data_IF_135342618580
#
_entry.id   IF_135342618580
#
_cell.length_a   1.000
_cell.length_b   1.000
_cell.length_c   1.000
_cell.angle_alpha   90.00
_cell.angle_beta   90.00
_cell.angle_gamma   90.00
#
_symmetry.space_group_name_H-M   'P 1'
#
loop_
_entity.id
_entity.type
_entity.pdbx_description
1 polymer ?
#
# COMPACT_ATOMS: atom_id res chain seq x y z
N UNK A 1 9.79 9.42 -13.24
CA UNK A 1 9.13 8.59 -12.59
C UNK A 1 8.75 7.26 -12.72
N UNK A 2 9.06 6.17 -11.67
CA UNK A 2 8.98 4.77 -12.37
C UNK A 2 7.54 3.94 -11.47
N UNK A 3 7.29 4.13 -12.64
CA UNK A 3 5.34 3.21 -12.10
C UNK A 3 5.85 1.94 -12.44
N UNK A 4 5.33 1.13 -11.89
CA UNK A 4 5.21 -0.96 -11.50
C UNK A 4 4.14 -1.11 -11.92
N UNK A 5 3.87 -1.65 -13.21
CA UNK A 5 2.70 -2.64 -13.24
C UNK A 5 3.19 -3.77 -13.13
N UNK A 6 2.66 -4.35 -11.77
CA UNK A 6 2.90 -5.34 -11.24
C UNK A 6 1.51 -6.73 -11.59
N UNK A 7 2.35 -7.88 -12.70
CA UNK A 7 1.63 -8.48 -13.02
C UNK A 7 1.92 -10.09 -11.82
N UNK A 8 0.99 -10.22 -11.25
CA UNK A 8 1.28 -11.97 -10.66
C UNK A 8 0.30 -13.26 -11.10
N UNK A 9 0.62 -14.10 -10.97
CA UNK A 9 0.12 -15.63 -11.27
C UNK A 9 -2.03 -14.66 -10.89
N UNK A 10 -2.79 -15.56 -11.97
CA UNK A 10 -4.01 -15.15 -11.42
C UNK A 10 -4.66 -13.98 -11.68
N UNK A 11 -3.23 -12.56 -11.82
CA UNK A 11 -3.94 -11.21 -12.27
C UNK A 11 -4.69 -11.12 -13.15
N UNK A 12 -5.94 -10.49 -13.20
CA UNK A 12 -6.35 -10.08 -14.22
C UNK A 12 -5.92 -8.46 -15.03
N UNK A 13 -6.43 -7.58 -15.88
CA UNK A 13 -5.53 -6.46 -16.08
C UNK A 13 -5.70 -5.54 -15.12
N UNK A 14 -4.80 -4.76 -15.04
CA UNK A 14 -4.40 -3.05 -14.23
C UNK A 14 -5.74 -2.44 -14.81
N UNK A 15 -6.74 -1.72 -14.13
CA UNK A 15 -7.42 -1.00 -14.81
C UNK A 15 -7.09 0.52 -13.98
N UNK A 16 -6.61 1.53 -15.04
CA UNK A 16 -6.63 2.78 -14.00
C UNK A 16 -8.56 3.79 -14.15
N UNK A 17 -8.12 4.30 -13.20
CA UNK A 17 -9.16 4.93 -12.88
C UNK A 17 -9.90 6.19 -14.04
N UNK A 18 -11.18 6.62 -14.65
CA UNK A 18 -11.37 7.72 -15.55
C UNK A 18 -10.46 8.91 -15.39
N UNK A 19 -10.55 9.30 -14.15
CA UNK A 19 -9.81 10.38 -13.81
C UNK A 19 -8.48 10.51 -13.91
N UNK A 20 -7.42 9.20 -13.93
CA UNK A 20 -6.30 8.91 -13.70
C UNK A 20 -5.45 8.16 -14.85
N UNK A 21 -4.34 8.99 -14.92
CA UNK A 21 -3.58 8.38 -16.50
C UNK A 21 -2.18 8.38 -15.78
N UNK A 22 -1.19 7.59 -16.21
CA UNK A 22 0.02 7.03 -16.37
C UNK A 22 0.84 8.39 -17.42
N UNK A 23 1.21 9.21 -16.89
CA UNK A 23 1.83 9.83 -18.27
C UNK A 23 3.48 9.28 -18.71
N UNK A 24 3.53 9.21 -19.85
CA UNK A 24 4.91 8.50 -21.04
C UNK A 24 5.17 9.28 -22.35
N UNK A 25 6.37 9.08 -22.36
CA UNK A 25 6.63 10.05 -23.73
C UNK A 25 7.18 11.70 -22.70
N UNK A 26 7.53 12.55 -23.70
CA UNK A 26 7.94 13.72 -23.19
C UNK A 26 6.90 14.80 -23.46
N UNK A 27 6.27 15.57 -22.22
CA UNK A 27 5.47 16.43 -22.67
C UNK A 27 5.67 18.07 -23.28
N UNK A 28 5.03 18.32 -23.76
CA UNK A 28 4.84 19.24 -24.69
C UNK A 28 5.45 20.87 -24.10
N UNK A 29 6.02 21.17 -22.27
CA UNK A 29 6.30 21.42 -22.13
C UNK A 29 7.66 21.63 -21.53
N UNK A 30 8.20 20.70 -22.01
CA UNK A 30 9.95 19.66 -21.99
C UNK A 30 10.06 19.33 -20.55
N UNK A 31 8.97 19.07 -19.82
CA UNK A 31 9.18 18.71 -18.70
C UNK A 31 9.25 16.78 -18.76
N UNK A 32 10.28 16.25 -18.45
CA UNK A 32 11.02 15.16 -18.52
C UNK A 32 10.56 13.75 -17.27
N UNK A 33 9.86 14.73 -16.51
CA UNK A 33 8.99 13.63 -15.50
C UNK A 33 8.38 12.77 -16.02
N UNK A 34 8.40 12.46 -17.37
CA UNK A 34 7.80 11.39 -17.15
C UNK A 34 8.22 10.31 -18.27
N UNK A 35 8.00 8.74 -18.19
CA UNK A 35 8.51 7.61 -18.62
C UNK A 35 8.97 7.75 -20.38
N UNK A 36 10.13 8.06 -20.50
CA UNK A 36 10.75 8.25 -21.74
C UNK A 36 11.08 6.07 -22.29
N UNK A 37 11.21 5.51 -21.55
CA UNK A 37 11.31 4.23 -21.70
C UNK A 37 10.23 3.41 -20.68
N UNK A 38 10.28 2.22 -21.43
CA UNK A 38 9.34 1.00 -20.60
C UNK A 38 10.49 0.26 -20.41
N UNK A 39 10.33 -0.34 -19.31
CA UNK A 39 11.51 -1.38 -18.92
C UNK A 39 10.31 -2.53 -18.84
N UNK A 40 10.52 -3.89 -18.85
CA UNK A 40 9.75 -5.22 -18.43
C UNK A 40 10.77 -5.96 -17.80
N UNK A 41 11.23 -6.26 -16.37
CA UNK A 41 11.08 -7.33 -16.32
C UNK A 41 10.14 -8.25 -15.75
N UNK A 42 10.97 -9.36 -16.14
CA UNK A 42 10.27 -10.51 -15.97
C UNK A 42 10.64 -11.61 -14.94
N UNK A 43 10.34 -12.44 -13.98
CA UNK A 43 10.36 -13.41 -13.08
C UNK A 43 10.46 -14.86 -13.36
N UNK A 44 11.36 -15.48 -13.99
CA UNK A 44 11.14 -16.56 -14.87
C UNK A 44 11.52 -17.81 -13.19
N UNK A 45 10.85 -18.47 -12.94
CA UNK A 45 10.81 -19.93 -12.54
C UNK A 45 11.25 -21.37 -13.31
N UNK A 46 12.34 -21.40 -13.30
CA UNK A 46 12.64 -22.92 -13.76
C UNK A 46 13.17 -24.32 -13.19
N UNK A 47 12.33 -24.49 -12.37
CA UNK A 47 13.03 -26.27 -11.46
C UNK A 47 13.27 -26.76 -12.03
N UNK A 48 12.90 -27.05 -13.06
CA UNK A 48 13.60 -28.57 -13.85
C UNK A 48 14.56 -28.42 -15.15
N UNK A 49 15.24 -26.76 -14.85
CA UNK A 49 16.66 -26.72 -15.72
C UNK A 49 16.47 -27.53 -17.15
N UNK A 50 15.67 -26.58 -17.52
CA UNK A 50 15.15 -27.13 -19.16
C UNK A 50 15.35 -26.09 -20.09
N UNK A 51 16.36 -26.45 -20.66
CA UNK A 51 16.80 -26.37 -21.99
C UNK A 51 16.56 -25.31 -23.47
N UNK A 52 16.73 -24.24 -23.45
CA UNK A 52 16.20 -24.06 -25.17
C UNK A 52 14.57 -23.55 -24.97
N UNK A 53 14.38 -23.22 -23.95
CA UNK A 53 12.79 -22.88 -23.68
C UNK A 53 12.96 -21.44 -24.58
N UNK A 54 12.11 -20.60 -25.09
CA UNK A 54 11.85 -19.67 -25.93
C UNK A 54 10.73 -18.95 -25.40
N UNK A 55 10.35 -17.78 -24.82
CA UNK A 55 9.51 -16.84 -24.09
C UNK A 55 9.13 -15.88 -25.17
N UNK A 56 8.09 -14.86 -24.95
CA UNK A 56 7.33 -13.84 -25.53
C UNK A 56 6.58 -13.44 -24.83
N UNK A 57 6.74 -13.76 -23.49
CA UNK A 57 5.56 -12.70 -22.85
C UNK A 57 5.90 -11.73 -22.49
N UNK A 58 4.99 -10.98 -21.84
CA UNK A 58 5.28 -9.44 -21.62
C UNK A 58 3.86 -8.67 -21.62
N UNK A 59 3.54 -7.41 -21.48
CA UNK A 59 1.95 -6.82 -21.67
C UNK A 59 1.49 -6.24 -22.17
N UNK A 60 0.41 -6.25 -22.56
CA UNK A 60 0.08 -5.01 -23.68
C UNK A 60 -0.79 -4.09 -23.13
N UNK A 61 -0.12 -2.53 -23.41
CA UNK A 61 -0.34 -1.39 -22.92
C UNK A 61 -1.74 -0.58 -23.74
N UNK A 62 -2.70 -0.33 -23.21
CA UNK A 62 -3.54 0.91 -24.22
C UNK A 62 -3.41 1.93 -23.40
N UNK A 63 -3.44 2.83 -24.59
CA UNK A 63 -3.10 4.26 -24.23
C UNK A 63 -3.68 5.05 -24.89
N UNK A 64 -3.87 6.83 -24.81
CA UNK A 64 -4.61 7.72 -25.69
C UNK A 64 -3.56 9.20 -25.62
N UNK A 65 -3.07 9.71 -26.43
CA UNK A 65 -2.75 11.15 -27.08
C UNK A 65 -3.18 12.20 -25.54
N UNK A 66 -4.61 11.74 -25.10
CA UNK A 66 -5.70 12.63 -23.89
C UNK A 66 -5.13 12.53 -22.59
N UNK A 67 -4.28 13.55 -22.14
CA UNK A 67 -4.71 13.44 -20.77
C UNK A 67 -5.01 13.57 -19.41
N UNK A 68 -5.56 12.38 -18.24
CA UNK A 68 -6.71 12.87 -17.65
C UNK A 68 -6.14 13.80 -16.78
N UNK A 69 -7.36 13.78 -15.96
CA UNK A 69 -7.61 15.16 -14.82
C UNK A 69 -6.08 15.07 -13.97
N UNK A 70 -5.51 13.67 -13.83
CA UNK A 70 -4.93 13.08 -12.94
C UNK A 70 -3.42 12.63 -13.09
N UNK A 71 -2.48 13.01 -12.87
CA UNK A 71 -1.34 11.57 -13.16
C UNK A 71 -1.62 10.77 -12.02
N UNK A 72 -1.37 9.19 -12.31
CA UNK A 72 -1.49 8.55 -11.50
C UNK A 72 -0.04 8.11 -10.89
N UNK A 73 0.28 7.62 -9.89
CA UNK A 73 1.65 7.19 -9.54
C UNK A 73 1.58 5.90 -8.22
N UNK A 74 2.98 5.71 -8.17
CA UNK A 74 3.07 4.75 -6.91
C UNK A 74 3.62 5.60 -5.37
N UNK A 75 2.62 5.08 -4.27
CA UNK A 75 3.71 5.39 -3.16
C UNK A 75 3.65 3.99 -2.06
N UNK A 76 4.78 3.94 -1.92
CA UNK A 76 5.77 2.44 -1.63
C UNK A 76 5.52 2.67 -0.15
N UNK A 77 4.94 1.50 0.58
CA UNK A 77 5.51 1.34 1.72
C UNK A 77 6.47 0.13 2.03
N UNK A 78 6.89 0.07 3.20
CA UNK A 78 7.73 -1.71 3.38
C UNK A 78 9.07 -1.22 4.61
N UNK A 79 9.26 -2.16 4.55
CA UNK A 79 10.85 -2.01 5.34
C UNK A 79 11.82 -2.90 4.64
N UNK A 80 12.92 -2.48 4.26
CA UNK A 80 13.99 -2.57 4.00
C UNK A 80 14.88 -3.27 4.54
N UNK A 81 14.87 -3.06 5.71
CA UNK A 81 16.02 -3.37 6.61
C UNK A 81 15.42 -4.13 8.04
N UNK A 82 15.21 -5.76 7.27
CA UNK A 82 14.93 -6.68 8.77
C UNK A 82 15.56 -7.62 8.39
N UNK A 83 15.90 -8.50 9.87
CA UNK A 83 16.26 -9.67 9.67
C UNK A 83 15.41 -10.85 10.88
N UNK A 84 14.84 -12.03 9.68
CA UNK A 84 14.11 -12.94 10.24
C UNK A 84 15.10 -14.44 11.06
N UNK A 85 14.86 -14.15 12.46
CA UNK A 85 15.72 -15.44 12.71
C UNK A 85 15.27 -16.88 12.15
N UNK A 86 15.85 -17.68 11.57
CA UNK A 86 15.74 -19.41 11.51
C UNK A 86 14.41 -20.09 12.73
N UNK A 87 14.22 -20.53 11.83
CA UNK A 87 12.73 -21.79 13.04
C UNK A 87 12.08 -20.96 13.38
N UNK A 88 11.46 -19.24 13.55
CA UNK A 88 10.27 -18.64 14.37
C UNK A 88 9.04 -19.60 13.43
N UNK A 89 7.82 -19.71 14.70
CA UNK A 89 6.74 -19.77 14.06
C UNK A 89 5.74 -18.49 13.95
N UNK A 90 6.14 -17.17 14.06
CA UNK A 90 5.47 -16.13 13.73
C UNK A 90 7.38 -15.37 13.78
N UNK A 91 6.99 -14.24 12.61
CA UNK A 91 7.95 -13.00 12.77
C UNK A 91 7.35 -12.10 12.28
N UNK A 92 7.20 -10.94 12.84
CA UNK A 92 6.65 -9.76 12.72
C UNK A 92 7.42 -8.16 12.31
N UNK A 93 7.79 -8.47 10.95
CA UNK A 93 8.18 -7.05 10.42
C UNK A 93 7.01 -5.47 10.31
N UNK A 94 7.59 -4.39 10.96
CA UNK A 94 6.68 -3.44 11.19
C UNK A 94 7.36 -1.55 10.15
N UNK A 95 6.75 -1.65 9.63
CA UNK A 95 7.22 -0.30 8.97
C UNK A 95 6.13 0.58 9.63
N UNK A 96 6.43 2.00 9.88
CA UNK A 96 5.61 2.76 9.92
C UNK A 96 5.55 4.09 9.06
N UNK A 97 4.68 4.64 8.30
CA UNK A 97 4.75 5.67 7.77
C UNK A 97 4.51 7.26 8.69
N UNK A 98 4.90 7.78 9.17
CA UNK A 98 4.68 8.98 10.24
C UNK A 98 3.97 10.19 9.52
N UNK A 99 3.13 10.51 10.46
CA UNK A 99 2.26 11.57 9.59
C UNK A 99 3.41 13.14 9.41
N UNK A 100 4.67 13.26 9.56
CA UNK A 100 5.79 13.91 8.84
C UNK A 100 5.73 13.50 7.53
N UNK A 101 5.80 12.59 7.11
CA UNK A 101 6.13 11.74 5.86
C UNK A 101 4.96 12.10 4.79
N UNK A 102 3.95 11.80 5.34
CA UNK A 102 2.49 12.03 4.56
C UNK A 102 2.09 13.42 4.65
N UNK A 103 2.86 14.28 5.25
CA UNK A 103 2.50 15.92 5.21
C UNK A 103 3.36 16.17 4.06
N UNK A 104 4.25 15.60 3.23
CA UNK A 104 4.68 16.03 2.24
C UNK A 104 4.41 15.69 1.17
N UNK A 105 3.01 14.59 1.26
CA UNK A 105 2.30 14.82 0.30
C UNK A 105 1.46 15.80 -0.46
N UNK A 106 1.42 16.93 -0.02
CA UNK A 106 1.19 18.07 0.00
C UNK A 106 -0.22 18.62 -0.55
N UNK A 107 -1.09 17.37 -1.03
CA UNK A 107 -2.29 17.31 -0.96
C UNK A 107 -2.71 16.10 -0.69
N UNK A 108 -4.09 15.68 -0.55
CA UNK A 108 -5.43 14.52 -0.53
C UNK A 108 -4.89 13.45 -1.51
N UNK A 109 -4.70 12.34 -1.37
CA UNK A 109 -4.34 11.31 -2.29
C UNK A 109 -5.04 10.57 -2.05
N UNK A 110 -5.68 10.04 -3.37
CA UNK A 110 -6.75 8.91 -3.72
C UNK A 110 -6.46 7.69 -3.79
N UNK A 111 -6.15 6.91 -3.08
CA UNK A 111 -5.93 5.34 -3.62
C UNK A 111 -6.45 4.58 -4.20
N UNK A 112 -5.90 4.02 -5.20
CA UNK A 112 -7.19 3.15 -5.83
C UNK A 112 -7.32 1.72 -5.88
N UNK A 113 -6.05 1.30 -5.73
CA UNK A 113 -5.78 -0.08 -5.94
C UNK A 113 -4.37 -0.40 -4.68
N UNK A 114 -4.01 -1.29 -4.03
CA UNK A 114 -3.13 -1.79 -2.64
C UNK A 114 -2.58 -3.26 -3.89
N UNK A 115 -1.01 -2.89 -4.20
CA UNK A 115 -0.31 -3.57 -4.30
C UNK A 115 0.42 -4.58 -3.22
N UNK A 116 0.04 -5.27 -2.77
CA UNK A 116 0.56 -6.03 -1.36
C UNK A 116 1.75 -7.03 -1.78
N UNK A 117 2.96 -6.91 -1.59
CA UNK A 117 4.06 -8.29 -1.90
C UNK A 117 5.20 -8.80 -0.58
N UNK A 118 5.03 -9.64 -0.46
CA UNK A 118 6.25 -10.72 0.15
C UNK A 118 6.31 -11.81 -0.63
N UNK A 119 7.55 -12.44 0.18
CA UNK A 119 8.02 -13.69 -0.91
C UNK A 119 7.48 -15.01 0.09
N UNK A 120 8.19 -15.89 -0.07
CA UNK A 120 7.89 -17.63 0.27
C UNK A 120 7.72 -17.65 1.93
N UNK A 121 7.86 -17.05 3.13
CA UNK A 121 7.97 -17.33 4.41
C UNK A 121 6.83 -16.62 4.65
N UNK A 122 6.04 -15.74 3.82
CA UNK A 122 5.25 -14.75 4.23
C UNK A 122 3.94 -15.63 4.76
N UNK A 123 3.26 -14.87 5.75
CA UNK A 123 2.01 -15.63 6.27
C UNK A 123 0.80 -14.52 6.48
N UNK A 124 1.21 -13.68 6.50
CA UNK A 124 -0.12 -12.57 6.18
C UNK A 124 0.55 -10.98 6.37
N UNK A 125 0.13 -10.16 5.85
CA UNK A 125 0.52 -8.70 5.59
C UNK A 125 -0.99 -7.91 5.13
N UNK A 126 -0.82 -6.54 6.20
CA UNK A 126 -2.13 -5.55 6.67
C UNK A 126 -1.02 -4.04 6.27
N UNK A 127 -2.11 -3.07 5.62
CA UNK A 127 -1.47 -1.82 5.89
C UNK A 127 -2.54 -1.10 6.64
N UNK A 128 -2.71 -0.80 7.76
CA UNK A 128 -3.46 0.30 8.58
C UNK A 128 -3.19 1.67 8.28
N UNK A 129 -4.32 2.08 7.68
CA UNK A 129 -4.50 4.21 7.97
C UNK A 129 -5.20 4.52 9.16
N UNK A 130 -4.47 5.11 9.38
CA UNK A 130 -4.52 5.79 10.73
C UNK A 130 -5.13 7.41 10.63
N UNK A 131 -6.45 8.06 10.57
CA UNK A 131 -6.02 9.04 10.26
C UNK A 131 -6.76 9.94 11.28
N UNK A 132 -6.53 11.01 11.70
CA UNK A 132 -7.11 11.85 13.17
C UNK A 132 -6.66 11.54 13.80
N UNK A 133 -5.90 10.15 14.63
CA UNK A 133 -6.23 9.17 15.34
C UNK A 133 -7.04 8.23 15.53
N UNK A 134 -7.63 8.12 14.29
CA UNK A 134 -8.79 7.34 14.34
C UNK A 134 -8.52 5.84 13.26
N UNK A 135 -7.97 4.55 13.11
CA UNK A 135 -8.00 3.50 12.18
C UNK A 135 -9.50 3.64 11.28
N UNK A 136 -8.94 3.77 10.50
CA UNK A 136 -10.00 3.65 8.86
C UNK A 136 -9.57 2.40 8.00
N UNK A 137 -10.78 2.00 7.43
CA UNK A 137 -9.94 0.82 6.35
C UNK A 137 -9.23 0.79 5.87
N UNK A 138 -8.42 -0.60 5.92
CA UNK A 138 -6.75 -0.69 5.75
C UNK A 138 -6.73 -0.61 4.00
N UNK A 139 -5.50 -0.18 3.56
CA UNK A 139 -4.98 -0.33 2.75
C UNK A 139 -4.40 -1.32 2.19
N UNK A 140 -5.05 -2.26 2.40
CA UNK A 140 -5.00 -3.71 1.86
C UNK A 140 -4.61 -4.53 3.10
N UNK A 141 -5.12 -5.49 2.77
CA UNK A 141 -5.30 -6.88 3.66
C UNK A 141 -4.92 -8.30 3.55
N UNK A 142 -4.44 -9.15 3.72
CA UNK A 142 -4.31 -10.19 3.80
C UNK A 142 -3.91 -11.31 5.04
N UNK A 143 -4.92 -11.64 5.30
CA UNK A 143 -4.46 -12.85 6.73
C UNK A 143 -4.11 -14.01 6.41
N UNK A 144 -4.39 -14.81 4.77
CA UNK A 144 -3.83 -15.82 4.73
C UNK A 144 -2.86 -15.20 3.37
N UNK A 145 -1.31 -15.25 3.66
CA UNK A 145 -0.49 -14.77 2.14
C UNK A 145 -0.64 -15.72 1.46
N UNK A 146 -0.54 -16.24 0.20
CA UNK A 146 -0.27 -17.36 -0.58
C UNK A 146 1.12 -16.23 -1.81
N UNK A 147 1.74 -16.52 -1.87
CA UNK A 147 3.10 -16.13 -2.70
C UNK A 147 2.77 -16.24 -3.95
N UNK A 148 1.94 -17.05 -4.32
CA UNK A 148 1.44 -17.01 -5.66
C UNK A 148 0.31 -16.92 -6.39
N UNK A 149 -0.66 -15.58 -5.48
CA UNK A 149 -1.36 -14.84 -5.50
C UNK A 149 -1.21 -13.21 -5.10
N UNK A 150 -0.27 -12.70 -5.78
CA UNK A 150 -0.22 -11.37 -5.24
C UNK A 150 -0.45 -10.20 -6.19
N UNK A 151 -1.98 -10.53 -6.45
CA UNK A 151 -2.92 -9.40 -7.19
C UNK A 151 -3.32 -8.32 -6.71
N UNK A 152 -3.44 -7.23 -7.25
CA UNK A 152 -4.02 -6.19 -6.98
C UNK A 152 -5.50 -6.21 -6.49
N UNK A 153 -5.16 -5.16 -5.24
CA UNK A 153 -6.95 -5.52 -4.51
C UNK A 153 -7.65 -3.76 -5.05
N UNK A 154 -8.02 -3.93 -5.40
CA UNK A 154 -9.13 -2.54 -6.01
C UNK A 154 -9.71 -2.24 -3.97
N UNK A 155 -9.37 -0.49 -4.02
CA UNK A 155 -9.75 -0.04 -2.91
C UNK A 155 -10.26 1.68 -3.12
N UNK A 156 -10.94 2.15 -2.36
CA UNK A 156 -11.16 3.82 -3.08
C UNK A 156 -11.04 4.34 -1.71
N UNK A 157 -9.76 5.16 -1.61
CA UNK A 157 -10.43 5.53 -0.19
C UNK A 157 -8.64 6.96 -0.31
N UNK A 158 -8.58 7.84 0.69
CA UNK A 158 -8.22 9.02 0.18
C UNK A 158 -6.78 9.26 1.86
N UNK A 159 -5.93 9.14 1.15
CA UNK A 159 -4.78 9.57 2.34
C UNK A 159 -4.37 10.98 2.39
N UNK A 160 -4.64 11.86 3.68
CA UNK A 160 -4.94 13.14 3.98
C UNK A 160 -3.24 13.45 4.39
N UNK A 161 -2.18 14.40 4.33
CA UNK A 161 -1.62 14.79 4.64
C UNK A 161 -1.64 14.76 5.93
N UNK A 162 -0.29 14.20 7.04
CA UNK A 162 -0.81 14.34 7.86
C UNK A 162 -1.35 12.87 8.86
N UNK A 163 -1.64 12.33 8.13
CA UNK A 163 -2.46 10.87 8.27
C UNK A 163 -0.95 9.71 8.68
N UNK A 164 -1.08 9.24 9.19
CA UNK A 164 -0.16 8.26 9.43
C UNK A 164 -0.82 6.57 9.07
N UNK A 165 0.36 5.77 8.97
CA UNK A 165 0.23 4.35 7.99
C UNK A 165 1.05 3.26 8.34
N UNK A 166 0.95 2.12 8.51
CA UNK A 166 1.23 0.97 9.67
C UNK A 166 1.74 -0.08 8.96
N UNK A 167 2.04 -0.59 8.33
CA UNK A 167 2.88 -1.79 7.24
C UNK A 167 3.31 -2.82 8.21
N UNK A 168 2.60 -3.90 8.39
CA UNK A 168 3.16 -5.31 9.15
C UNK A 168 2.73 -6.53 8.20
N UNK A 169 4.04 -7.15 8.48
CA UNK A 169 4.21 -8.23 7.73
C UNK A 169 4.43 -9.35 8.91
N UNK A 170 3.55 -10.56 8.57
CA UNK A 170 3.97 -11.47 9.08
C UNK A 170 4.81 -12.88 8.64
N UNK A 171 5.94 -13.31 9.44
CA UNK A 171 6.29 -14.69 8.17
C UNK A 171 6.44 -15.70 9.40
N UNK A 172 6.73 -16.50 8.72
CA UNK A 172 6.92 -18.69 9.27
C UNK A 172 8.06 -18.70 8.46
N UNK A 173 9.16 -18.77 9.46
CA UNK A 173 10.59 -19.08 9.02
C UNK A 173 10.62 -20.42 9.93
N UNK A 174 9.87 -21.67 10.04
CA UNK A 174 9.49 -22.76 10.81
C UNK A 174 10.64 -23.34 10.05
N UNK A 175 10.85 -23.46 8.63
CA UNK A 175 11.81 -24.42 7.57
C UNK A 175 12.80 -23.52 6.92
N UNK A 176 13.24 -23.14 7.96
CA UNK A 176 14.53 -21.87 7.20
C UNK A 176 15.90 -22.09 8.03
N UNK A 177 17.16 -22.17 8.01
CA UNK A 177 18.51 -22.76 9.00
C UNK A 177 19.00 -21.83 9.03
N UNK A 178 18.82 -20.35 7.86
CA UNK A 178 19.55 -19.19 8.21
C UNK A 178 18.43 -17.99 8.64
N UNK A 179 19.02 -16.59 8.65
CA UNK A 179 18.64 -15.62 9.34
C UNK A 179 18.40 -15.03 7.49
N UNK A 180 16.83 -14.80 7.38
CA UNK A 180 16.38 -14.88 6.28
C UNK A 180 16.58 -12.91 6.26
N UNK A 181 16.63 -12.22 5.38
CA UNK A 181 16.98 -10.46 5.13
C UNK A 181 16.01 -10.41 3.81
N UNK A 182 16.31 -9.20 3.82
CA UNK A 182 16.08 -7.95 2.90
C UNK A 182 16.44 -8.79 1.35
N UNK A 183 15.80 -9.28 0.01
CA UNK A 183 16.62 -9.58 -0.73
C UNK A 183 15.52 -9.67 -2.35
N UNK A 184 16.04 -9.76 -3.37
CA UNK A 184 15.44 -10.09 -4.72
C UNK A 184 14.87 -11.67 -4.86
N UNK A 185 15.54 -12.57 -4.09
CA UNK A 185 15.55 -13.56 -4.41
C UNK A 185 14.26 -14.55 -3.73
N UNK A 186 13.63 -15.34 -4.47
CA UNK A 186 12.32 -15.79 -3.86
C UNK A 186 12.61 -16.46 -2.37
N UNK A 187 14.10 -16.90 -2.14
CA UNK A 187 14.55 -17.30 -0.61
C UNK A 187 14.83 -16.01 0.17
N UNK A 188 15.20 -14.85 -0.42
CA UNK A 188 15.35 -13.67 0.32
C UNK A 188 13.68 -13.47 0.73
N UNK A 189 13.46 -12.44 1.07
CA UNK A 189 12.55 -11.79 2.24
C UNK A 189 11.85 -10.62 1.38
N UNK A 190 10.69 -9.93 1.56
CA UNK A 190 10.22 -8.55 1.33
C UNK A 190 8.97 -8.52 1.97
N UNK A 191 9.00 -6.90 2.42
CA UNK A 191 7.43 -6.53 3.36
C UNK A 191 7.29 -5.42 2.61
N UNK A 192 6.20 -5.24 1.74
CA UNK A 192 5.47 -4.13 0.57
C UNK A 192 4.59 -4.23 1.15
N UNK A 193 3.98 -3.21 0.85
CA UNK A 193 2.62 -2.22 -0.20
C UNK A 193 2.66 -1.13 -1.34
N UNK A 194 2.24 -1.58 -2.03
CA UNK A 194 2.82 -0.76 -3.37
C UNK A 194 1.05 -0.26 -3.50
N UNK A 195 0.71 1.33 -3.04
CA UNK A 195 -0.28 1.47 -3.52
C UNK A 195 -0.43 2.76 -4.70
N UNK A 196 -1.42 2.52 -5.11
CA UNK A 196 -1.71 2.98 -6.57
C UNK A 196 -2.15 4.15 -6.36
N UNK A 197 -1.88 5.28 -6.83
CA UNK A 197 -2.87 6.51 -6.03
C UNK A 197 -2.56 7.56 -7.18
N UNK A 198 -3.85 8.72 -7.39
CA UNK A 198 -3.37 9.74 -7.68
C UNK A 198 -4.34 10.85 -6.95
N UNK A 199 -3.95 12.04 -7.00
CA UNK A 199 -2.95 12.55 -8.04
C UNK A 199 -1.28 12.31 -7.48
N UNK A 200 -0.28 11.87 -8.84
CA UNK A 200 1.19 11.22 -8.36
C UNK A 200 1.60 12.03 -7.32
N UNK A 201 2.02 11.26 -6.29
CA UNK A 201 3.04 12.32 -4.72
C UNK A 201 3.76 12.41 -5.21
N UNK A 202 4.76 13.53 -4.25
CA UNK A 202 5.85 13.68 -4.21
C UNK A 202 6.74 12.52 -3.39
N UNK A 203 6.18 12.40 -2.41
CA UNK A 203 6.84 10.71 -1.77
C UNK A 203 6.54 9.32 -2.42
N UNK A 204 7.48 9.42 -3.06
CA UNK A 204 7.75 7.65 -3.41
C UNK A 204 7.91 6.38 -2.73
N UNK A 205 8.48 6.45 -1.47
CA UNK A 205 8.94 5.80 -0.27
C UNK A 205 8.76 6.23 0.88
N UNK A 206 8.27 5.48 1.44
CA UNK A 206 8.26 5.35 3.08
C UNK A 206 8.70 3.88 3.67
N UNK A 207 9.92 3.77 4.37
CA UNK A 207 10.53 2.95 4.55
C UNK A 207 11.22 2.90 5.88
N UNK A 208 11.20 1.62 6.50
CA UNK A 208 11.74 1.59 8.05
C UNK A 208 13.20 1.30 7.85
N UNK A 209 14.15 2.03 8.80
CA UNK A 209 15.51 1.49 8.99
C UNK A 209 16.34 0.67 10.02
N UNK A 210 15.18 0.41 10.75
CA UNK A 210 15.37 -0.31 12.34
C UNK A 210 16.35 -1.15 12.27
N UNK A 211 16.73 -2.33 11.42
CA UNK A 211 17.77 -2.89 11.60
C UNK A 211 19.21 -2.61 11.16
N UNK A 212 19.63 -1.10 11.11
CA UNK A 212 20.71 -0.39 10.81
C UNK A 212 20.89 0.24 11.84
N UNK A 213 20.41 -0.16 13.38
CA UNK A 213 20.88 0.59 14.55
C UNK A 213 20.20 2.15 14.84
N UNK A 214 19.22 2.58 13.34
CA UNK A 214 19.04 4.00 13.41
C UNK A 214 17.52 3.67 14.38
N UNK A 215 17.31 2.71 15.31
CA UNK A 215 16.01 2.92 16.49
C UNK A 215 15.10 3.21 15.33
N UNK A 216 13.79 3.87 15.80
CA UNK A 216 12.71 4.29 15.37
C UNK A 216 12.59 5.27 13.90
N UNK A 217 13.64 5.00 12.96
CA UNK A 217 14.08 5.84 11.88
C UNK A 217 12.91 5.51 10.91
N UNK A 218 12.31 6.14 10.04
CA UNK A 218 11.53 6.04 8.87
C UNK A 218 12.71 7.50 8.06
N UNK A 219 12.82 6.64 6.54
CA UNK A 219 12.81 7.30 5.22
C UNK A 219 12.08 7.35 4.48
N UNK A 220 12.08 8.64 4.42
CA UNK A 220 10.59 9.66 3.68
C UNK A 220 11.47 9.84 2.05
N UNK A 221 11.47 8.98 1.09
CA UNK A 221 12.08 9.20 0.02
C UNK A 221 10.99 10.67 -0.93
N UNK A 222 11.36 11.21 -1.09
CA UNK A 222 10.66 12.48 -2.01
C UNK A 222 11.22 12.77 -3.62
N UNK A 223 10.32 13.00 -4.21
CA UNK A 223 10.87 13.87 -5.27
C UNK A 223 11.77 14.77 -5.14
N UNK A 224 13.10 15.77 -5.91
CA UNK A 224 13.39 16.76 -5.62
C UNK A 224 12.32 17.83 -6.70
N UNK A 225 12.42 18.94 -6.78
CA UNK A 225 11.81 20.26 -7.48
C UNK A 225 12.21 19.87 -8.86
N UNK A 226 13.23 18.96 -9.26
CA UNK A 226 13.49 18.90 -10.89
C UNK A 226 13.16 16.61 -10.96
N UNK A 227 12.68 16.26 -9.83
CA UNK A 227 11.65 15.15 -10.23
C UNK A 227 12.78 14.05 -10.07
N UNK A 228 13.84 13.75 -9.60
CA UNK A 228 14.91 13.27 -9.13
C UNK A 228 14.67 12.34 -8.14
N UNK A 229 15.28 11.27 -7.64
CA UNK A 229 14.93 10.37 -6.81
C UNK A 229 16.19 10.41 -5.99
N UNK A 230 16.26 11.19 -4.85
CA UNK A 230 17.15 11.20 -4.14
C UNK A 230 17.52 9.89 -3.32
N UNK A 231 18.02 8.48 -3.99
CA UNK A 231 18.19 7.42 -3.16
C UNK A 231 19.00 6.52 -3.81
N UNK A 232 20.28 6.81 -4.15
CA UNK A 232 21.20 6.20 -4.53
C UNK A 232 22.05 5.73 -3.67
N UNK A 233 22.28 6.25 -2.38
CA UNK A 233 23.08 6.00 -0.99
C UNK A 233 22.45 4.59 -0.62
N UNK A 234 21.28 5.12 -0.49
CA UNK A 234 19.69 4.05 0.65
C UNK A 234 19.86 2.64 -0.19
N UNK A 235 20.02 2.50 -1.70
CA UNK A 235 20.10 1.46 -1.87
C UNK A 235 21.21 0.44 -2.09
N UNK A 236 22.35 0.64 -1.70
CA UNK A 236 23.34 0.23 -1.00
C UNK A 236 23.37 -0.09 0.32
N UNK A 237 22.60 0.39 0.77
CA UNK A 237 22.46 0.30 2.27
C UNK A 237 21.46 -0.86 2.16
N UNK A 238 19.93 -0.98 1.83
CA UNK A 238 19.38 -2.45 1.31
C UNK A 238 19.61 -3.58 0.89
N UNK A 239 20.80 -3.19 0.01
CA UNK A 239 21.08 -4.56 -0.46
C UNK A 239 22.56 -5.36 0.39
N UNK A 240 22.40 -4.81 1.99
CA UNK A 240 23.88 -5.08 2.70
C UNK A 240 25.35 -5.16 2.06
N UNK A 241 25.66 -4.49 1.38
CA UNK A 241 27.01 -4.01 0.63
C UNK A 241 27.32 -2.68 0.71
N UNK A 242 27.59 -2.27 1.89
CA UNK A 242 28.32 -0.79 2.07
C UNK A 242 28.42 -0.49 3.47
N UNK A 243 29.99 -0.76 3.64
CA UNK A 243 30.20 0.18 4.98
C UNK A 243 30.18 1.50 5.32
N UNK A 244 29.17 2.11 6.21
CA UNK A 244 28.67 3.12 6.72
C UNK A 244 29.54 4.30 6.56
N UNK A 245 29.18 5.09 5.91
CA UNK A 245 29.82 6.62 5.40
C UNK A 245 29.07 7.88 6.59
N UNK A 246 29.03 8.43 7.87
CA UNK A 246 28.45 9.05 8.34
C UNK A 246 28.15 9.94 8.04
N UNK A 247 28.44 10.67 6.68
CA UNK A 247 28.23 12.12 5.70
C UNK A 247 26.81 11.61 4.76
N UNK A 248 26.40 11.06 5.03
CA UNK A 248 25.35 10.03 3.86
C UNK A 248 23.88 10.35 4.90
N UNK A 249 23.93 9.84 6.26
CA UNK A 249 23.37 10.30 7.42
C UNK A 249 23.15 11.50 7.56
N UNK A 250 23.95 12.77 7.49
CA UNK A 250 24.19 13.81 7.57
C UNK A 250 23.00 14.63 6.64
N UNK A 251 23.30 14.31 5.90
CA UNK A 251 22.84 14.61 4.30
C UNK A 251 20.83 14.15 4.37
N UNK A 252 20.54 12.95 4.84
CA UNK A 252 19.68 12.40 4.73
C UNK A 252 18.66 13.17 6.11
N UNK A 253 19.10 13.62 7.06
CA UNK A 253 18.64 14.47 7.91
C UNK A 253 18.28 16.02 7.68
N UNK A 254 19.55 16.46 7.05
CA UNK A 254 19.73 17.89 6.52
C UNK A 254 18.09 18.14 5.95
N UNK A 255 18.64 17.11 4.89
CA UNK A 255 17.10 17.13 4.26
C UNK A 255 15.57 16.61 4.02
N UNK A 256 15.88 16.24 5.47
CA UNK A 256 14.34 15.79 6.60
C UNK A 256 14.05 14.65 5.89
N UNK A 257 14.43 13.76 4.84
CA UNK A 257 14.00 12.49 4.31
C UNK A 257 14.03 11.52 5.56
N UNK A 258 14.88 11.62 6.47
CA UNK A 258 15.12 10.59 7.29
C UNK A 258 14.09 11.05 8.72
N UNK A 259 13.18 10.62 9.13
CA UNK A 259 11.66 11.49 10.20
C UNK A 259 12.05 10.38 11.21
N UNK A 260 11.72 10.60 12.20
CA UNK A 260 11.47 9.35 13.51
C UNK A 260 9.84 9.15 13.16
N UNK A 261 9.59 7.97 13.34
CA UNK A 261 8.22 7.30 13.24
C UNK A 261 8.19 7.03 15.13
N UNK A 262 7.09 8.02 15.45
CA UNK A 262 6.72 8.14 17.27
C UNK A 262 5.96 7.12 17.01
N UNK A 263 6.97 5.86 18.10
CA UNK A 263 6.16 4.63 18.40
C UNK A 263 4.86 4.83 19.39
N UNK A 264 3.96 3.97 18.93
CA UNK A 264 3.24 3.86 20.05
C UNK A 264 2.15 4.85 20.52
N UNK A 265 2.10 5.90 19.26
CA UNK A 265 0.72 6.90 19.39
C UNK A 265 -0.73 6.12 20.28
N UNK A 266 -1.59 5.66 20.50
CA UNK A 266 -2.82 5.36 20.82
C UNK A 266 -3.70 5.64 19.89
N UNK A 267 -4.27 5.17 19.00
CA UNK A 267 -5.78 5.34 17.81
C UNK A 267 -6.82 4.76 18.87
N UNK A 268 -7.71 5.13 18.27
CA UNK A 268 -9.37 4.15 18.25
C UNK A 268 -9.38 3.23 16.97
N UNK A 269 -9.33 1.54 17.40
CA UNK A 269 -8.92 0.67 16.76
C UNK A 269 -10.16 0.83 15.28
N UNK A 270 -10.06 0.42 14.14
CA UNK A 270 -11.12 0.27 13.08
C UNK A 270 -11.88 -1.03 13.60
N UNK A 271 -13.06 -0.41 13.63
CA UNK A 271 -13.89 -1.48 13.81
C UNK A 271 -15.34 -1.96 12.80
N UNK A 272 -14.93 -3.02 11.77
CA UNK A 272 -15.83 -3.42 10.73
C UNK A 272 -17.15 -3.54 11.09
N UNK A 273 -18.01 -3.10 10.08
CA UNK A 273 -19.47 -2.99 10.02
C UNK A 273 -20.27 -4.33 10.19
N UNK A 274 -20.24 -4.68 11.30
CA UNK A 274 -21.33 -5.90 11.96
C UNK A 274 -22.62 -6.09 9.97
N UNK A 275 -21.96 -6.63 9.16
CA UNK A 275 -23.19 -7.30 8.50
C UNK A 275 -24.22 -7.97 9.02
N UNK A 276 -25.24 -7.50 9.70
CA UNK A 276 -26.23 -8.16 10.00
C UNK A 276 -27.23 -8.91 9.02
N UNK A 277 -26.86 -10.24 8.55
CA UNK A 277 -27.41 -10.84 8.01
C UNK A 277 -28.74 -11.35 8.77
N UNK A 278 -29.71 -9.97 8.55
CA UNK A 278 -31.47 -10.53 8.93
C UNK A 278 -31.21 -11.27 7.54
N UNK A 279 -31.95 -12.82 7.47
CA UNK A 279 -33.08 -13.22 6.42
C UNK A 279 -33.97 -12.95 6.20
N UNK A 280 -34.26 -12.31 5.01
CA UNK A 280 -35.61 -11.95 4.94
C UNK A 280 -36.34 -12.94 4.24
N UNK A 281 -36.91 -13.45 5.46
CA UNK A 281 -37.98 -14.28 5.50
C UNK A 281 -38.93 -13.81 4.23
N UNK A 282 -38.92 -14.54 3.02
CA UNK A 282 -40.13 -13.64 1.76
C UNK A 282 -41.56 -13.65 2.64
N UNK A 283 -41.69 -12.33 3.08
CA UNK A 283 -42.87 -12.18 3.36
C UNK A 283 -43.51 -11.98 2.07
N UNK A 284 -45.09 -12.35 1.65
CA UNK A 284 -45.72 -12.09 0.26
C UNK A 284 -46.09 -10.27 0.45
N UNK A 285 -45.62 -10.06 -0.69
CA UNK A 285 -45.78 -8.48 -1.45
C UNK A 285 -47.80 -8.85 -1.63
N UNK A 286 -48.16 -8.32 -0.74
CA UNK A 286 -49.31 -7.06 -0.75
C UNK A 286 -48.88 -5.77 -0.38
N UNK A 287 -48.75 -4.98 -1.60
CA UNK A 287 -48.52 -3.66 -1.60
C UNK A 287 -49.20 -2.48 -1.01
N UNK A 288 -48.58 -2.63 0.46
CA UNK A 288 -48.86 -0.88 1.37
C UNK A 288 -47.60 -0.38 1.82
N UNK A 289 -47.21 0.64 1.64
CA UNK A 289 -46.18 1.92 1.60
C UNK A 289 -46.05 1.22 3.60
N UNK A 290 -45.28 0.76 4.10
CA UNK A 290 -44.98 1.34 5.37
C UNK A 290 -43.54 1.95 5.52
N UNK A 291 -44.38 3.30 5.98
CA UNK A 291 -43.25 3.97 6.79
C UNK A 291 -43.23 3.89 8.27
N UNK A 292 -41.76 3.00 8.70
CA UNK A 292 -41.74 2.74 9.98
C UNK A 292 -41.32 4.00 10.34
N UNK A 293 -42.11 4.88 11.45
CA UNK A 293 -41.17 5.85 12.28
C UNK A 293 -41.06 4.77 13.51
N UNK A 294 -39.94 5.46 14.29
CA UNK A 294 -39.66 5.04 15.48
C UNK A 294 -39.36 6.13 16.07
N UNK A 295 -39.67 6.67 17.05
CA UNK A 295 -39.82 7.78 18.03
C UNK A 295 -38.68 6.47 19.42
N UNK A 296 -37.46 7.33 19.22
CA UNK A 296 -36.81 7.37 20.65
C UNK A 296 -35.95 8.67 20.70
N UNK A 297 -35.70 9.11 21.93
CA UNK A 297 -35.44 10.48 22.11
C UNK A 297 -34.18 11.18 22.01
N UNK A 298 -34.00 12.45 21.94
CA UNK A 298 -33.05 13.26 21.77
C UNK A 298 -31.54 13.53 20.71
N UNK A 299 -31.75 13.43 19.34
CA UNK A 299 -30.49 14.18 18.77
C UNK A 299 -30.66 14.14 16.91
N UNK A 300 -30.29 14.95 16.72
CA UNK A 300 -30.86 15.84 15.20
C UNK A 300 -30.26 14.54 14.11
N UNK A 301 -31.44 13.32 13.26
CA UNK A 301 -30.91 12.78 12.36
C UNK A 301 -30.28 13.65 10.82
N UNK A 302 -29.44 13.73 10.44
CA UNK A 302 -28.87 13.89 8.61
C UNK A 302 -29.79 12.67 8.27
N UNK A 303 -30.45 12.90 7.23
CA UNK A 303 -31.40 11.81 6.24
C UNK A 303 -29.92 11.47 5.27
N UNK A 304 -29.34 9.88 5.02
CA UNK A 304 -28.58 9.42 4.03
C UNK A 304 -29.74 9.05 2.96
N UNK A 305 -30.11 9.41 1.74
CA UNK A 305 -30.53 8.36 0.93
C UNK A 305 -29.48 6.98 0.35
N UNK A 306 -30.18 5.81 0.39
CA UNK A 306 -29.46 4.73 0.22
C UNK A 306 -30.12 4.30 -1.60
N UNK A 307 -29.52 4.28 -2.20
CA UNK A 307 -29.54 3.58 -3.71
C UNK A 307 -29.29 2.41 -3.23
N UNK A 308 -30.23 1.26 -3.82
CA UNK A 308 -30.16 -0.17 -3.51
C UNK A 308 -29.95 -0.81 -4.57
N UNK A 309 -28.71 -1.50 -5.11
CA UNK A 309 -28.97 -2.43 -5.69
C UNK A 309 -27.66 -3.38 -5.46
N UNK A 310 -28.62 -5.20 -5.26
CA UNK A 310 -28.73 -5.67 -4.76
C UNK A 310 -29.04 -6.04 -3.30
N UNK A 311 -29.70 -6.37 -2.65
CA UNK A 311 -29.85 -7.16 -1.69
C UNK A 311 -29.77 -7.00 -0.03
N UNK A 312 -28.31 -6.27 0.22
CA UNK A 312 -27.62 -5.98 1.42
C UNK A 312 -28.23 -4.93 2.26
N UNK A 313 -28.53 -4.51 2.91
CA UNK A 313 -28.56 -3.23 3.51
C UNK A 313 -27.27 -3.34 4.98
N UNK A 314 -26.14 -2.27 4.68
CA UNK A 314 -25.61 -2.13 5.62
C UNK A 314 -25.79 -1.10 6.71
N UNK A 315 -26.05 -1.14 7.63
CA UNK A 315 -26.19 -0.22 9.25
C UNK A 315 -25.05 0.19 9.44
N UNK A 316 -24.84 1.84 9.34
CA UNK A 316 -23.52 2.15 10.05
C UNK A 316 -23.49 2.81 11.52
N UNK A 317 -23.21 2.21 12.69
CA UNK A 317 -23.68 2.29 14.22
C UNK A 317 -22.16 2.80 14.47
N UNK A 318 -22.09 4.06 14.51
CA UNK A 318 -20.98 4.66 15.54
C UNK A 318 -20.97 4.21 17.11
N UNK A 319 -20.83 3.08 17.56
CA UNK A 319 -20.62 2.67 19.03
C UNK A 319 -20.27 4.25 20.12
N UNK A 320 -20.40 5.35 20.88
CA UNK A 320 -19.84 5.44 21.43
C UNK A 320 -19.60 5.12 22.82
N UNK A 321 -18.49 4.64 22.94
CA UNK A 321 -17.92 4.12 24.18
C UNK A 321 -17.86 5.20 25.09
N UNK A 322 -18.97 5.09 26.81
CA UNK A 322 -18.68 6.22 27.28
C UNK A 322 -17.49 6.16 28.24
N UNK A 323 -16.70 7.37 28.30
CA UNK A 323 -15.68 8.03 29.26
C UNK A 323 -15.54 7.26 30.44
#
# INVERSE_FOLDING_TARGET
PIFWVLGAVGGGPLELPAAAGLPMGLRADGDINTAAHVVLEVHYTNPGRAAAIVDSSGFRLHYTAALRQHDAGVLTLGDISFAIPPGADSYQVRNECPASCTSRLGQDTTVFQAGLHMHMAGSAIVTQHIAAGIEQLPLGRRDFWDFNQQTGTGLLTTIRPGDRLVTRCNYTSKDRTSITRYGERTTDEMCFNFLLVYPAPFVLLCTGLRSLGLGDQTLCITKDSSGQVVLDELQKLAAGKVSYDPSSLFELVRTGQLVTAAANKSYLPYTEPECLLRSLESQPVSGQSVASSMHGAGGALQMALVVALSSAVCLWWVKSSPM
#
